data_IF_243786949870
#
_entry.id   IF_243786949870
#
_cell.length_a   1.000
_cell.length_b   1.000
_cell.length_c   1.000
_cell.angle_alpha   90.00
_cell.angle_beta   90.00
_cell.angle_gamma   90.00
#
_symmetry.space_group_name_H-M   'P 1'
#
loop_
_entity.id
_entity.type
_entity.pdbx_description
1 polymer ?
#
# COMPACT_ATOMS: atom_id res chain seq x y z
N UNK A 1 -1.24 -11.13 -9.67
CA UNK A 1 -0.55 -10.83 -11.21
C UNK A 1 -0.66 -9.84 -11.52
N UNK A 2 -2.27 -9.48 -12.15
CA UNK A 2 -2.10 -7.86 -12.94
C UNK A 2 -2.13 -6.73 -12.54
N UNK A 3 -2.09 -6.77 -10.57
CA UNK A 3 -1.84 -5.58 -9.57
C UNK A 3 -0.18 -5.47 -9.62
N UNK A 4 0.10 -7.28 -9.51
CA UNK A 4 1.67 -6.60 -9.19
C UNK A 4 2.10 -5.86 -10.97
N UNK A 5 2.08 -6.32 -11.79
CA UNK A 5 2.42 -5.66 -13.27
C UNK A 5 2.16 -4.56 -13.43
N UNK A 6 0.77 -4.08 -13.41
CA UNK A 6 0.39 -2.66 -13.15
C UNK A 6 1.28 -1.58 -12.16
N UNK A 7 1.54 -1.89 -10.77
CA UNK A 7 2.54 -1.21 -10.19
C UNK A 7 3.32 -1.04 -10.42
N UNK A 8 4.37 -2.21 -11.04
CA UNK A 8 5.62 -2.31 -11.78
C UNK A 8 5.58 -1.25 -12.70
N UNK A 9 4.92 -1.36 -13.71
CA UNK A 9 4.68 -0.78 -14.88
C UNK A 9 4.88 1.36 -14.08
N UNK A 10 4.12 1.29 -13.13
CA UNK A 10 3.56 2.29 -12.80
C UNK A 10 5.24 3.05 -11.62
N UNK A 11 5.94 2.45 -11.61
CA UNK A 11 7.06 2.61 -10.45
C UNK A 11 7.29 2.52 -9.27
N UNK A 12 5.41 1.76 -8.74
CA UNK A 12 5.46 1.68 -7.51
C UNK A 12 5.99 0.20 -6.80
N UNK A 13 7.08 0.60 -6.06
CA UNK A 13 7.58 -0.53 -5.27
C UNK A 13 6.81 -1.77 -4.83
N UNK A 14 6.94 -3.48 -5.35
CA UNK A 14 5.83 -4.20 -4.78
C UNK A 14 6.73 -5.52 -5.18
N UNK A 15 6.60 -6.50 -4.43
CA UNK A 15 7.11 -7.76 -4.77
C UNK A 15 6.98 -8.34 -6.02
N UNK A 16 8.38 -8.94 -6.34
CA UNK A 16 7.85 -9.28 -7.97
C UNK A 16 7.20 -10.56 -7.84
N UNK A 17 6.07 -10.35 -8.58
CA UNK A 17 4.95 -12.02 -8.55
C UNK A 17 6.07 -12.76 -9.20
N UNK A 18 6.63 -13.85 -8.58
CA UNK A 18 7.37 -14.92 -9.63
C UNK A 18 6.69 -16.17 -9.81
N UNK A 19 5.49 -16.43 -9.27
CA UNK A 19 4.91 -17.26 -10.15
C UNK A 19 3.10 -16.92 -9.57
N UNK A 20 2.21 -17.35 -10.09
CA UNK A 20 0.84 -17.63 -9.72
C UNK A 20 0.37 -19.10 -10.08
N UNK A 21 -0.15 -20.13 -8.94
CA UNK A 21 -0.72 -21.25 -9.73
C UNK A 21 -1.99 -21.04 -9.02
N UNK A 22 -2.56 -21.32 -10.12
CA UNK A 22 -4.36 -21.99 -9.85
C UNK A 22 -4.88 -23.30 -10.14
N UNK A 23 -5.68 -23.48 -9.33
CA UNK A 23 -6.23 -24.59 -9.59
C UNK A 23 -7.76 -24.49 -10.07
N UNK A 24 -8.08 -25.08 -11.27
CA UNK A 24 -9.41 -24.66 -11.71
C UNK A 24 -10.06 -25.86 -11.96
N UNK A 25 -11.49 -26.48 -11.70
CA UNK A 25 -12.45 -27.42 -11.87
C UNK A 25 -13.50 -26.66 -12.85
N UNK A 26 -13.16 -26.73 -13.71
CA UNK A 26 -13.96 -25.51 -15.27
C UNK A 26 -14.15 -24.28 -14.96
N UNK A 27 -15.65 -23.58 -14.67
CA UNK A 27 -15.25 -22.04 -14.50
C UNK A 27 -15.06 -21.91 -12.61
N UNK A 28 -14.77 -22.94 -12.17
CA UNK A 28 -14.73 -22.69 -10.76
C UNK A 28 -13.17 -22.42 -10.30
N UNK A 29 -13.06 -21.54 -10.21
CA UNK A 29 -12.17 -21.06 -9.13
C UNK A 29 -11.85 -21.89 -7.77
N UNK A 30 -10.95 -22.92 -7.46
CA UNK A 30 -11.24 -23.74 -6.16
C UNK A 30 -9.84 -22.94 -5.43
N UNK A 31 -8.28 -22.57 -5.88
CA UNK A 31 -7.36 -22.85 -5.29
C UNK A 31 -6.83 -21.58 -6.11
N UNK A 32 -6.25 -20.52 -5.56
CA UNK A 32 -4.85 -19.66 -6.36
C UNK A 32 -3.84 -19.30 -4.98
N UNK A 33 -2.81 -19.82 -5.25
CA UNK A 33 -1.46 -18.99 -5.05
C UNK A 33 -0.84 -17.84 -5.96
N UNK A 34 -0.18 -16.67 -5.30
CA UNK A 34 0.61 -15.91 -5.69
C UNK A 34 2.12 -16.16 -4.92
N UNK A 35 3.17 -16.28 -5.75
CA UNK A 35 4.15 -16.51 -5.07
C UNK A 35 5.19 -15.09 -5.36
N UNK A 36 5.41 -14.43 -4.60
CA UNK A 36 6.03 -13.20 -5.02
C UNK A 36 7.64 -13.64 -4.46
N UNK A 37 8.62 -12.79 -4.89
CA UNK A 37 9.89 -12.29 -4.00
C UNK A 37 9.76 -11.83 -2.41
N UNK A 38 10.87 -12.55 -2.12
CA UNK A 38 10.56 -12.37 -0.03
C UNK A 38 11.10 -10.70 -0.25
N UNK A 39 10.31 -10.47 0.58
CA UNK A 39 10.75 -8.97 1.14
C UNK A 39 11.45 -9.36 2.74
N UNK A 40 12.45 -8.96 2.61
CA UNK A 40 13.07 -8.87 4.35
C UNK A 40 12.89 -7.61 4.83
N UNK A 41 11.97 -6.86 4.85
CA UNK A 41 11.95 -5.32 5.49
C UNK A 41 11.02 -5.15 6.33
N UNK A 42 11.02 -4.41 6.84
CA UNK A 42 10.14 -4.24 8.64
C UNK A 42 8.70 -3.71 7.59
N UNK A 43 7.72 -3.72 8.56
CA UNK A 43 6.77 -3.20 8.03
C UNK A 43 6.68 -1.77 8.42
N UNK A 44 5.87 -1.26 7.95
CA UNK A 44 6.20 0.68 8.19
C UNK A 44 5.66 0.92 9.76
N UNK A 45 4.49 -0.06 10.46
CA UNK A 45 3.96 0.29 11.86
C UNK A 45 5.32 0.18 12.84
N UNK A 46 5.97 -1.23 12.37
CA UNK A 46 7.94 -0.98 13.42
C UNK A 46 8.24 0.00 12.97
N UNK A 47 8.35 0.32 11.48
CA UNK A 47 9.63 1.27 11.56
C UNK A 47 9.26 2.88 11.66
N UNK A 48 8.01 3.13 11.97
CA UNK A 48 7.60 4.33 12.34
C UNK A 48 6.86 4.19 14.07
N UNK A 49 7.23 3.34 14.38
CA UNK A 49 6.74 3.37 16.19
C UNK A 49 5.41 2.99 16.40
N UNK A 50 4.90 2.01 17.27
CA UNK A 50 3.62 1.74 17.45
C UNK A 50 2.54 3.27 18.08
N UNK A 51 3.53 4.18 18.68
CA UNK A 51 2.83 4.98 19.55
C UNK A 51 2.54 6.10 18.20
N UNK A 52 3.52 6.84 17.45
CA UNK A 52 3.59 7.52 16.70
C UNK A 52 3.91 9.18 17.14
N UNK A 53 4.49 8.77 18.01
CA UNK A 53 5.01 10.00 18.99
C UNK A 53 5.94 10.84 18.14
N UNK A 54 7.02 10.24 17.17
CA UNK A 54 7.58 10.88 16.77
C UNK A 54 7.39 11.17 15.27
N UNK A 55 8.13 11.95 14.44
CA UNK A 55 7.97 12.33 12.96
C UNK A 55 8.84 11.29 12.36
N UNK A 56 8.26 10.13 11.04
CA UNK A 56 9.50 9.75 9.95
C UNK A 56 10.33 10.72 10.15
N UNK A 57 12.06 9.37 9.92
CA UNK A 57 12.83 10.45 9.16
C UNK A 57 12.69 10.55 7.66
N UNK A 58 13.18 11.54 7.13
CA UNK A 58 13.33 12.36 6.14
C UNK A 58 12.87 11.39 4.75
N UNK A 59 14.36 10.64 4.78
CA UNK A 59 14.06 9.56 3.43
C UNK A 59 12.76 8.09 3.75
N UNK A 60 12.56 7.87 5.17
CA UNK A 60 11.16 7.03 5.31
C UNK A 60 9.87 8.31 4.60
N UNK A 61 10.03 9.92 4.85
CA UNK A 61 8.86 10.56 5.08
C UNK A 61 8.68 10.51 3.33
N UNK A 62 9.67 10.67 2.46
CA UNK A 62 10.24 11.02 1.36
C UNK A 62 9.83 10.14 0.20
N UNK A 63 9.47 8.43 0.45
CA UNK A 63 9.65 7.21 0.10
C UNK A 63 7.99 6.88 0.46
N UNK A 64 7.75 6.92 1.48
CA UNK A 64 6.21 7.14 1.82
C UNK A 64 5.17 8.03 0.90
N UNK A 65 5.65 9.29 0.81
CA UNK A 65 4.69 10.33 0.23
C UNK A 65 4.92 9.76 -1.15
N UNK A 66 6.04 9.49 -1.93
CA UNK A 66 5.95 8.95 -3.08
C UNK A 66 5.34 7.89 -3.61
N UNK A 67 4.94 6.99 -2.78
CA UNK A 67 4.19 5.65 -3.46
C UNK A 67 2.73 6.48 -3.37
N UNK A 68 2.24 6.63 -2.00
CA UNK A 68 0.73 7.41 -1.86
C UNK A 68 0.82 8.35 -3.29
N UNK A 69 1.38 9.27 -3.31
CA UNK A 69 0.94 10.54 -4.81
C UNK A 69 1.27 9.67 -6.09
N UNK A 70 1.94 8.37 -6.26
CA UNK A 70 1.78 7.59 -7.39
C UNK A 70 0.40 6.96 -7.50
N UNK A 71 0.40 5.92 -6.36
CA UNK A 71 -1.02 5.99 -6.03
C UNK A 71 -2.14 6.41 -6.51
N UNK A 72 -2.11 7.86 -5.66
CA UNK A 72 -3.26 8.96 -6.15
C UNK A 72 -3.46 9.24 -7.51
N UNK A 73 -2.53 9.64 -8.34
CA UNK A 73 -2.06 10.14 -9.52
C UNK A 73 -2.75 8.73 -10.63
N UNK A 74 -2.34 8.08 -10.40
CA UNK A 74 -2.73 6.59 -10.58
C UNK A 74 -4.01 6.26 -10.78
N UNK A 75 -5.02 6.91 -9.97
CA UNK A 75 -6.37 7.00 -9.10
C UNK A 75 -6.53 5.17 -8.97
N UNK A 76 -5.60 4.41 -8.06
CA UNK A 76 -5.53 3.58 -7.85
C UNK A 76 -6.15 3.74 -6.18
N UNK A 77 -6.74 2.84 -5.37
CA UNK A 77 -6.72 2.58 -3.88
C UNK A 77 -6.58 0.70 -4.10
N UNK A 78 -5.64 0.59 -2.64
CA UNK A 78 -5.25 -0.65 -2.10
C UNK A 78 -6.07 -0.99 -1.75
N UNK A 79 -7.36 -0.79 -1.24
CA UNK A 79 -8.19 -1.31 -0.24
C UNK A 79 -7.86 -2.11 1.13
N UNK A 80 -6.88 -2.41 1.35
CA UNK A 80 -6.55 -2.78 2.65
C UNK A 80 -5.42 -2.06 2.77
N UNK A 81 -5.50 -1.03 3.30
CA UNK A 81 -4.47 -0.29 3.36
C UNK A 81 -4.19 0.17 4.95
N UNK A 82 -2.99 -0.64 5.16
CA UNK A 82 -2.44 -0.75 6.67
C UNK A 82 -1.43 -0.51 6.64
N UNK A 83 -1.11 -0.06 7.29
CA UNK A 83 0.82 0.27 7.50
C UNK A 83 1.64 -1.47 7.89
N UNK A 84 1.16 -2.32 8.03
CA UNK A 84 1.68 -3.32 8.14
C UNK A 84 1.48 -3.70 6.51
N UNK A 85 0.96 -3.78 5.83
CA UNK A 85 1.02 -3.92 4.63
C UNK A 85 1.82 -3.01 3.20
N UNK A 86 2.70 -2.78 4.26
CA UNK A 86 3.70 -1.57 3.51
C UNK A 86 5.01 -2.08 4.29
N UNK A 87 5.80 -1.93 3.76
CA UNK A 87 7.08 -3.05 3.78
C UNK A 87 8.37 -1.89 3.70
N UNK A 88 9.39 -1.33 4.23
CA UNK A 88 10.09 -0.34 3.72
C UNK A 88 11.20 -1.57 3.78
N UNK A 89 12.15 -1.68 2.61
CA UNK A 89 12.88 -2.11 2.23
C UNK A 89 14.13 -1.38 1.13
N UNK A 90 15.73 -1.10 1.61
CA UNK A 90 16.48 -0.57 0.49
C UNK A 90 15.98 1.07 -0.04
N UNK A 91 15.68 1.43 0.62
CA UNK A 91 14.96 2.70 1.14
C UNK A 91 13.59 3.02 0.09
N UNK A 92 12.81 1.93 -0.09
CA UNK A 92 10.98 2.32 -0.85
C UNK A 92 10.49 1.28 0.39
N UNK A 93 9.27 1.81 -0.08
CA UNK A 93 8.21 1.71 0.77
C UNK A 93 7.32 0.52 -0.53
N UNK A 94 7.63 -0.90 -0.32
CA UNK A 94 6.68 -1.89 -0.85
C UNK A 94 5.16 -2.22 -0.38
N UNK A 95 4.27 -2.06 -1.52
CA UNK A 95 3.25 -2.30 -1.04
C UNK A 95 2.80 -4.12 -1.26
N UNK A 96 1.96 -4.56 -0.10
CA UNK A 96 1.88 -6.09 -0.25
C UNK A 96 0.73 -5.95 -0.54
N UNK A 97 -0.11 -7.70 -0.23
CA UNK A 97 -1.27 -7.53 -0.26
C UNK A 97 -2.46 -7.12 -1.66
N UNK A 98 -2.09 -6.83 -2.50
CA UNK A 98 -2.30 -6.30 -3.73
C UNK A 98 -4.34 -6.95 -4.12
N UNK A 99 -4.58 -8.18 -3.54
CA UNK A 99 -5.58 -8.60 -3.78
C UNK A 99 -6.91 -7.80 -3.79
N UNK A 100 -7.10 -7.02 -2.54
CA UNK A 100 -8.20 -5.80 -2.73
C UNK A 100 -8.11 -4.58 -3.41
N UNK A 101 -6.63 -4.48 -4.16
CA UNK A 101 -6.33 -3.44 -4.98
C UNK A 101 -7.24 -3.05 -6.18
N UNK A 102 -7.71 -2.13 -6.52
CA UNK A 102 -8.76 -1.13 -7.29
C UNK A 102 -8.26 -0.07 -7.78
N UNK A 103 -8.09 -0.17 -9.56
CA UNK A 103 -7.56 1.44 -10.35
C UNK A 103 -9.50 1.76 -10.98
N UNK A 104 -9.55 2.78 -10.59
CA UNK A 104 -10.76 3.59 -10.66
C UNK A 104 -10.85 4.10 -12.11
N UNK A 105 -12.45 3.95 -13.05
CA UNK A 105 -12.35 4.51 -14.23
C UNK A 105 -13.04 5.89 -13.70
N UNK A 106 -14.13 5.83 -13.17
CA UNK A 106 -14.95 6.81 -12.50
C UNK A 106 -14.23 7.75 -10.94
N UNK A 107 -15.13 9.04 -11.00
CA UNK A 107 -14.21 9.98 -10.12
C UNK A 107 -14.52 9.42 -8.61
N UNK A 108 -16.09 9.16 -8.69
CA UNK A 108 -16.49 8.99 -7.27
C UNK A 108 -16.38 7.59 -6.73
N UNK A 109 -16.22 6.39 -7.85
CA UNK A 109 -15.91 5.18 -6.89
C UNK A 109 -14.47 5.77 -6.19
N UNK A 110 -13.54 6.06 -6.92
CA UNK A 110 -12.21 6.57 -6.63
C UNK A 110 -11.91 7.55 -5.28
N UNK A 111 -12.68 8.50 -5.29
CA UNK A 111 -13.10 9.36 -4.21
C UNK A 111 -13.46 8.77 -2.90
N UNK A 112 -14.08 7.76 -2.85
CA UNK A 112 -14.30 7.11 -2.03
C UNK A 112 -13.49 5.82 -1.71
N UNK A 113 -12.63 5.18 -2.38
CA UNK A 113 -11.79 4.58 -2.34
C UNK A 113 -10.65 5.11 -1.68
N UNK A 114 -10.20 5.80 -2.14
CA UNK A 114 -8.78 6.86 -1.89
C UNK A 114 -9.03 7.56 -0.59
N UNK A 115 -10.52 7.95 0.13
CA UNK A 115 -10.30 8.31 1.29
C UNK A 115 -10.51 7.28 2.90
N UNK A 116 -10.94 5.94 1.80
CA UNK A 116 -11.07 4.96 2.83
C UNK A 116 -9.74 4.50 3.16
N UNK A 117 -8.93 4.11 1.83
CA UNK A 117 -7.25 3.82 2.35
C UNK A 117 -6.69 4.79 3.44
N UNK A 118 -6.87 6.13 2.65
CA UNK A 118 -6.03 7.10 3.58
C UNK A 118 -6.54 7.23 5.18
N UNK A 119 -7.84 7.13 5.42
CA UNK A 119 -8.65 7.18 6.51
C UNK A 119 -7.52 5.59 7.49
N UNK A 120 -7.71 5.02 7.21
CA UNK A 120 -7.53 3.23 7.37
C UNK A 120 -6.18 3.00 7.91
N UNK A 121 -5.30 3.90 6.75
CA UNK A 121 -3.66 4.01 7.08
C UNK A 121 -3.14 4.83 8.11
N UNK A 122 -4.07 6.29 8.37
CA UNK A 122 -4.05 7.31 9.64
C UNK A 122 -4.02 6.39 10.92
N UNK A 123 -5.51 5.49 10.92
CA UNK A 123 -6.13 5.28 12.06
C UNK A 123 -4.86 3.71 12.44
N UNK A 124 -4.06 3.56 12.03
CA UNK A 124 -3.05 2.88 12.60
C UNK A 124 -2.34 3.20 13.39
N UNK A 125 -2.50 4.35 14.08
CA UNK A 125 -1.61 5.32 15.27
C UNK A 125 -2.78 6.02 15.71
N UNK A 126 -2.65 6.39 17.15
CA UNK A 126 -3.71 7.45 17.79
C UNK A 126 -3.74 8.68 17.04
N UNK A 127 -5.21 9.54 17.51
CA UNK A 127 -5.18 10.74 16.28
C UNK A 127 -4.35 11.61 17.36
N UNK A 128 -4.13 11.58 18.47
CA UNK A 128 -3.13 12.75 18.84
C UNK A 128 -2.02 12.54 18.66
N UNK A 129 -1.54 11.55 18.09
CA UNK A 129 -0.24 11.55 17.77
C UNK A 129 0.32 12.27 16.94
N UNK A 130 1.75 12.80 16.84
CA UNK A 130 2.33 13.86 16.19
C UNK A 130 2.61 13.28 14.28
N UNK A 131 2.36 11.87 14.46
CA UNK A 131 2.68 11.05 13.06
C UNK A 131 1.26 10.80 12.71
N UNK A 132 0.07 10.71 13.13
CA UNK A 132 -1.22 10.74 12.50
C UNK A 132 -1.32 12.30 12.06
N UNK A 133 -1.61 13.15 12.95
CA UNK A 133 -1.47 14.85 12.88
C UNK A 133 -0.62 15.25 11.23
N UNK A 134 0.80 14.62 11.11
CA UNK A 134 1.38 15.08 10.02
C UNK A 134 1.21 13.94 8.55
N UNK A 135 0.44 12.85 8.78
CA UNK A 135 0.12 12.20 7.97
C UNK A 135 -1.17 13.11 6.82
N UNK A 136 -2.05 13.12 7.91
CA UNK A 136 -3.29 13.99 7.45
C UNK A 136 -2.81 15.17 6.78
N UNK A 137 -1.61 15.45 6.87
CA UNK A 137 -1.59 16.97 6.31
C UNK A 137 -0.52 16.25 4.96
N UNK A 138 0.20 15.31 5.40
CA UNK A 138 1.31 15.54 3.83
C UNK A 138 0.31 14.36 3.21
N UNK A 139 0.01 13.26 3.16
CA UNK A 139 -0.80 12.71 2.23
C UNK A 139 -2.40 12.99 1.49
N UNK A 140 -2.18 13.18 0.13
CA UNK A 140 -2.92 13.54 -0.94
C UNK A 140 -4.06 13.66 -0.53
N UNK A 141 -5.20 14.29 -0.67
CA UNK A 141 -6.23 14.40 -1.21
C UNK A 141 -7.58 13.71 -2.28
#
# INVERSE_FOLDING_TARGET
WLSGWRLSFLGIATPQPLAMIERRMGPLRREAWLITEYCAGDNLLQRLGASGDELPEQSTADALLQVFNQLHQARISHGDCKATNLLWHGHQVYLIDLDAMQAHGDESGWRKGWARDRARFIRNWRADSALAEWLERALPR
#
